data_IF_185293989987
#
_entry.id   IF_185293989987
#
_cell.length_a   1.000
_cell.length_b   1.000
_cell.length_c   1.000
_cell.angle_alpha   90.00
_cell.angle_beta   90.00
_cell.angle_gamma   90.00
#
_symmetry.space_group_name_H-M   'P 1'
#
loop_
_entity.id
_entity.type
_entity.pdbx_description
1 polymer ?
#
# COMPACT_ATOMS: atom_id res chain seq x y z
N UNK A 1 -18.42 4.05 -7.20
CA UNK A 1 -17.56 4.57 -6.43
C UNK A 1 -16.45 3.97 -7.11
N UNK A 2 -15.31 4.58 -6.92
CA UNK A 2 -13.90 3.86 -7.48
C UNK A 2 -13.07 4.46 -6.08
N UNK A 3 -12.20 3.20 -6.19
CA UNK A 3 -11.44 2.56 -5.30
C UNK A 3 -9.82 2.27 -5.66
N UNK A 4 -8.94 3.18 -5.48
CA UNK A 4 -7.57 2.42 -5.61
C UNK A 4 -7.13 1.60 -4.15
N UNK A 5 -6.48 0.52 -5.07
CA UNK A 5 -5.73 -0.32 -3.79
C UNK A 5 -4.47 -0.59 -4.23
N UNK A 6 -3.53 -0.45 -2.98
CA UNK A 6 -2.26 -0.16 -3.30
C UNK A 6 -1.83 -1.43 -2.27
N UNK A 7 -1.67 -2.82 -3.05
CA UNK A 7 -1.60 -3.82 -1.80
C UNK A 7 0.27 -3.95 -1.86
N UNK A 8 0.50 -3.57 -0.12
CA UNK A 8 1.71 -3.92 0.83
C UNK A 8 1.78 -5.13 1.49
N UNK A 9 0.98 -6.27 0.73
CA UNK A 9 1.08 -7.10 1.89
C UNK A 9 2.15 -8.74 1.43
N UNK A 10 2.54 -8.17 0.23
CA UNK A 10 3.02 -9.66 -0.67
C UNK A 10 4.21 -9.53 0.52
N UNK A 11 5.51 -11.01 0.58
CA UNK A 11 6.13 -11.11 1.16
C UNK A 11 7.54 -10.84 0.61
N UNK A 12 8.44 -10.07 0.99
CA UNK A 12 9.50 -9.46 0.34
C UNK A 12 10.82 -10.27 0.92
N UNK A 13 10.84 -10.97 0.04
CA UNK A 13 11.88 -12.27 0.92
C UNK A 13 13.27 -12.79 0.69
N UNK A 14 14.02 -11.90 -0.15
CA UNK A 14 15.20 -11.78 -0.53
C UNK A 14 16.46 -11.35 0.33
N UNK A 15 15.92 -10.53 0.96
CA UNK A 15 16.30 -9.84 2.29
C UNK A 15 15.46 -9.94 3.14
N UNK A 16 15.78 -10.97 4.37
CA UNK A 16 14.69 -10.60 5.69
C UNK A 16 14.90 -9.65 6.59
N UNK A 17 16.45 -8.86 6.16
CA UNK A 17 16.23 -8.29 7.91
C UNK A 17 16.44 -6.99 6.65
N UNK A 18 15.63 -6.50 5.38
CA UNK A 18 15.30 -4.92 5.25
C UNK A 18 13.90 -5.03 4.95
N UNK A 19 14.39 -3.32 5.13
CA UNK A 19 12.63 -2.77 4.89
C UNK A 19 11.57 -3.19 3.65
N UNK A 20 10.23 -3.58 3.63
CA UNK A 20 9.61 -3.71 2.82
C UNK A 20 10.25 -2.68 1.31
N UNK A 21 9.98 -2.82 0.64
CA UNK A 21 10.23 -1.79 -0.87
C UNK A 21 9.56 -0.32 -0.72
N UNK A 22 8.08 -0.78 -0.29
CA UNK A 22 7.21 -0.03 -0.08
C UNK A 22 7.73 1.23 0.88
N UNK A 23 8.61 0.74 1.77
CA UNK A 23 9.06 1.83 2.33
C UNK A 23 10.60 2.15 2.48
N UNK A 24 11.32 1.89 1.25
CA UNK A 24 12.58 2.32 1.38
C UNK A 24 12.25 3.76 0.66
N UNK A 25 13.43 4.24 0.95
CA UNK A 25 13.54 6.06 0.69
C UNK A 25 14.27 6.02 -0.81
N UNK A 26 13.17 6.66 -1.46
CA UNK A 26 14.27 7.37 -3.01
C UNK A 26 15.26 8.12 -2.77
N UNK A 27 16.15 8.57 -3.09
CA UNK A 27 17.16 9.74 -2.90
C UNK A 27 17.05 11.06 -3.07
N UNK A 28 15.35 11.48 -3.51
CA UNK A 28 14.73 12.62 -3.05
C UNK A 28 14.22 12.67 -1.56
N UNK A 29 14.23 11.24 -1.30
CA UNK A 29 13.75 11.53 0.39
C UNK A 29 12.74 10.64 0.75
N UNK A 30 11.67 10.65 -0.53
CA UNK A 30 10.29 10.26 -0.49
C UNK A 30 10.42 8.83 -0.21
N UNK A 31 9.09 8.23 0.72
CA UNK A 31 8.69 6.76 -0.13
C UNK A 31 9.00 6.37 -1.18
N UNK A 32 9.39 5.27 -1.73
CA UNK A 32 8.85 4.27 -2.66
C UNK A 32 7.36 4.06 -2.68
N UNK A 33 6.19 4.17 -1.84
CA UNK A 33 5.14 4.29 -1.83
C UNK A 33 5.06 5.57 -2.55
N UNK A 34 5.28 6.66 -1.68
CA UNK A 34 4.69 8.20 -2.05
C UNK A 34 5.14 8.51 -3.73
N UNK A 35 6.48 7.51 -4.20
CA UNK A 35 6.90 7.90 -5.56
C UNK A 35 5.71 6.93 -6.17
N UNK A 36 5.23 6.19 -6.12
CA UNK A 36 4.39 5.30 -6.87
C UNK A 36 3.20 5.84 -7.12
N UNK A 37 2.75 6.92 -6.17
CA UNK A 37 1.42 7.67 -5.78
C UNK A 37 1.94 9.14 -6.78
N UNK A 38 2.71 9.39 -7.15
CA UNK A 38 2.85 10.58 -7.69
C UNK A 38 2.56 11.07 -8.76
N UNK A 39 2.05 9.81 -9.92
CA UNK A 39 2.15 10.01 -10.89
C UNK A 39 0.16 9.31 -11.08
N UNK A 40 -0.44 9.56 -10.04
CA UNK A 40 -1.63 9.34 -9.96
C UNK A 40 -2.40 10.08 -9.46
N UNK A 41 -3.76 10.42 -10.04
CA UNK A 41 -4.41 11.44 -9.99
C UNK A 41 -5.61 11.25 -8.98
N UNK A 42 -5.34 10.95 -7.62
CA UNK A 42 -5.94 10.92 -6.57
C UNK A 42 -7.29 10.98 -6.72
N UNK A 43 -7.50 12.33 -7.33
CA UNK A 43 -8.91 12.71 -7.43
C UNK A 43 -9.86 11.92 -8.06
N UNK A 44 -9.52 11.37 -9.20
CA UNK A 44 -10.66 10.38 -9.93
C UNK A 44 -11.11 9.01 -9.07
N UNK A 45 -10.29 9.01 -7.50
CA UNK A 45 -11.48 7.79 -6.64
C UNK A 45 -11.49 8.98 -5.56
N UNK A 46 -12.85 8.12 -5.22
CA UNK A 46 -13.38 8.08 -3.64
C UNK A 46 -12.37 7.94 -2.69
N UNK A 47 -12.05 6.47 -2.68
CA UNK A 47 -10.99 5.98 -1.49
C UNK A 47 -10.09 5.64 -2.58
N UNK A 48 -8.60 5.35 -1.51
CA UNK A 48 -7.30 4.92 -1.71
C UNK A 48 -7.03 3.97 -0.25
N UNK A 49 -6.52 2.65 -0.54
CA UNK A 49 -6.66 1.79 0.35
C UNK A 49 -4.77 1.33 0.13
N UNK A 50 -4.45 1.54 0.91
CA UNK A 50 -2.99 0.70 1.06
C UNK A 50 -3.01 0.01 2.32
N UNK A 51 -2.54 -1.54 1.92
CA UNK A 51 -2.73 -2.45 2.50
C UNK A 51 -1.63 -3.24 2.87
N UNK A 52 -1.34 -2.78 4.43
CA UNK A 52 -0.19 -3.70 4.84
C UNK A 52 -0.84 -4.96 5.56
N UNK A 53 0.95 -5.14 6.31
CA UNK A 53 0.36 -6.17 7.28
C UNK A 53 1.28 -6.22 8.45
N UNK A 54 0.16 -6.83 9.60
CA UNK A 54 1.26 -6.65 10.96
C UNK A 54 2.35 -6.98 11.21
N UNK A 55 3.33 -7.78 10.83
CA UNK A 55 4.57 -7.94 10.92
C UNK A 55 5.16 -6.95 10.45
N UNK A 56 5.02 -6.05 9.54
CA UNK A 56 5.85 -5.18 9.20
C UNK A 56 5.66 -3.89 10.07
N UNK A 57 4.37 -3.64 10.59
CA UNK A 57 3.51 -2.70 11.44
C UNK A 57 4.38 -2.80 13.05
N UNK A 58 4.63 -4.24 13.09
CA UNK A 58 5.32 -4.52 14.42
C UNK A 58 7.00 -4.14 14.21
N UNK A 59 7.36 -4.55 13.21
CA UNK A 59 9.05 -4.09 13.06
C UNK A 59 9.37 -2.57 12.47
N UNK A 60 8.31 -2.11 12.42
CA UNK A 60 8.96 -1.19 10.83
C UNK A 60 7.49 0.48 11.48
N UNK A 61 6.69 0.31 12.45
CA UNK A 61 5.63 1.26 12.63
C UNK A 61 5.17 1.40 11.41
N UNK A 62 4.71 0.50 10.68
CA UNK A 62 4.37 1.06 8.92
C UNK A 62 2.81 1.40 9.26
N UNK A 63 2.18 1.25 10.05
CA UNK A 63 1.17 1.98 9.97
C UNK A 63 1.27 3.60 10.65
N UNK A 64 2.06 3.77 11.47
CA UNK A 64 2.21 4.72 11.67
C UNK A 64 2.65 5.94 10.93
N UNK A 65 3.68 5.14 9.92
CA UNK A 65 4.59 6.26 9.30
C UNK A 65 4.19 6.64 8.10
N UNK A 66 2.97 5.35 7.58
CA UNK A 66 1.95 5.52 6.55
C UNK A 66 0.74 6.69 7.09
N UNK A 67 0.07 6.64 7.93
CA UNK A 67 -0.42 7.68 8.60
C UNK A 67 0.44 8.97 8.44
N UNK A 68 1.58 9.14 8.68
CA UNK A 68 2.47 10.78 8.75
C UNK A 68 2.84 10.73 7.21
N UNK A 69 2.95 10.24 6.69
CA UNK A 69 2.95 10.32 5.04
C UNK A 69 1.96 10.72 4.85
N UNK A 70 0.58 10.41 4.59
CA UNK A 70 -0.46 10.74 4.35
C UNK A 70 -1.09 12.12 4.84
N UNK A 71 -0.97 11.85 5.95
CA UNK A 71 -2.07 12.97 6.65
C UNK A 71 -2.69 14.21 6.17
N UNK A 72 -1.96 14.52 5.06
CA UNK A 72 -3.01 15.45 4.33
C UNK A 72 -4.14 15.20 3.30
N UNK A 73 -4.11 14.12 3.43
CA UNK A 73 -5.14 13.66 2.24
C UNK A 73 -6.04 12.39 3.21
N UNK A 74 -7.25 13.49 3.23
CA UNK A 74 -8.05 11.92 4.08
C UNK A 74 -8.56 10.74 2.95
N UNK A 75 -8.29 11.18 2.03
CA UNK A 75 -8.91 9.87 1.36
C UNK A 75 -8.35 8.63 1.06
N UNK A 76 -6.94 8.73 1.95
CA UNK A 76 -5.97 7.55 2.45
C UNK A 76 -6.20 6.93 3.74
N UNK A 77 -6.51 5.58 3.38
CA UNK A 77 -6.95 4.82 4.47
C UNK A 77 -5.77 3.52 4.67
N UNK A 78 -5.88 2.95 6.13
CA UNK A 78 -4.74 1.95 5.81
C UNK A 78 -5.78 0.69 6.01
N UNK A 79 -5.48 -0.60 5.89
CA UNK A 79 -5.70 -1.61 5.60
C UNK A 79 -5.06 -2.67 6.48
N UNK A 80 -5.02 -3.13 7.59
CA UNK A 80 -3.61 -4.24 7.90
C UNK A 80 -4.57 -5.31 8.02
N UNK A 81 -3.28 -6.08 7.47
CA UNK A 81 -3.36 -7.64 7.47
C UNK A 81 -3.12 -8.17 8.63
N UNK A 82 -3.45 -9.74 9.30
CA UNK A 82 -2.54 -10.63 10.37
C UNK A 82 -1.06 -10.80 9.93
N UNK A 83 -1.61 -11.46 8.55
CA UNK A 83 -0.45 -12.00 7.76
C UNK A 83 -0.12 -11.62 6.63
N UNK A 84 0.99 -12.24 5.98
CA UNK A 84 1.47 -11.98 4.39
C UNK A 84 0.51 -12.73 3.52
N UNK A 85 0.09 -12.15 2.42
CA UNK A 85 -0.51 -13.00 1.23
C UNK A 85 0.39 -13.87 0.92
N UNK A 86 0.25 -15.06 -0.15
CA UNK A 86 0.65 -15.73 -0.71
C UNK A 86 0.69 -14.85 -2.26
N UNK A 87 -0.07 -14.36 -2.63
CA UNK A 87 -0.01 -13.36 -4.35
C UNK A 87 -0.93 -12.07 -3.89
N UNK A 88 -1.32 -11.54 -4.83
CA UNK A 88 -1.71 -10.14 -4.95
C UNK A 88 -3.22 -10.08 -5.33
N UNK A 89 -3.61 -11.57 -5.67
CA UNK A 89 -5.22 -11.69 -5.69
C UNK A 89 -5.25 -11.87 -4.58
N UNK A 90 -5.04 -12.57 -3.27
CA UNK A 90 -5.01 -12.92 -2.15
C UNK A 90 -5.18 -11.45 -1.31
N UNK A 91 -4.01 -10.30 -1.47
CA UNK A 91 -4.13 -9.34 -0.82
C UNK A 91 -5.34 -8.71 -1.28
N UNK A 92 -5.63 -8.36 -2.69
CA UNK A 92 -6.92 -7.92 -3.23
C UNK A 92 -8.27 -8.12 -2.76
N UNK A 93 -8.83 -9.52 -2.16
CA UNK A 93 -9.82 -10.19 -2.12
C UNK A 93 -10.09 -9.99 -0.72
N UNK A 94 -8.64 -9.99 0.27
CA UNK A 94 -8.93 -9.70 1.86
C UNK A 94 -9.23 -7.85 1.90
N UNK A 95 -8.04 -7.10 1.05
CA UNK A 95 -8.67 -6.11 1.36
C UNK A 95 -10.15 -5.35 1.11
N UNK A 96 -10.61 -5.95 -0.18
CA UNK A 96 -12.79 -5.93 -0.46
C UNK A 96 -13.03 -6.21 0.77
N UNK A 97 -12.96 -7.50 1.30
CA UNK A 97 -13.71 -8.36 2.31
C UNK A 97 -13.78 -7.27 3.39
N UNK A 98 -12.48 -6.55 3.92
CA UNK A 98 -12.42 -6.26 5.49
C UNK A 98 -12.60 -4.81 5.25
N UNK A 99 -12.45 -4.06 3.89
CA UNK A 99 -12.32 -2.60 3.75
C UNK A 99 -14.49 -2.51 3.18
N UNK A 100 -14.66 -3.09 3.06
CA UNK A 100 -16.18 -3.64 2.11
C UNK A 100 -16.33 -2.64 1.25
N UNK A 101 -15.12 -2.92 0.37
CA UNK A 101 -15.38 -1.80 -1.13
C UNK A 101 -16.65 -2.41 -2.03
N UNK A 102 -16.76 -1.07 -2.53
CA UNK A 102 -18.24 -1.47 -3.69
C UNK A 102 -17.66 -0.83 -4.63
N UNK A 103 -18.42 -1.13 -5.59
CA UNK A 103 -18.50 -0.38 -7.23
C UNK A 103 -16.95 -0.64 -7.90
N UNK A 104 -16.40 0.06 -8.55
CA UNK A 104 -14.89 -0.34 -9.23
C UNK A 104 -13.95 -0.09 -8.66
N UNK A 105 -12.77 -0.92 -8.67
CA UNK A 105 -11.47 -0.79 -8.01
C UNK A 105 -10.45 -0.68 -8.74
N UNK A 106 -9.24 -0.18 -9.04
CA UNK A 106 -7.47 -0.12 -9.61
C UNK A 106 -6.84 -0.30 -8.61
N UNK A 107 -6.15 -1.13 -9.37
CA UNK A 107 -4.65 -1.88 -8.61
C UNK A 107 -3.70 -1.17 -8.76
N UNK A 108 -2.59 -0.33 -7.87
CA UNK A 108 -1.56 -0.43 -8.15
C UNK A 108 -0.72 -0.96 -7.79
N UNK A 109 0.44 -1.05 -8.17
CA UNK A 109 1.52 -1.96 -7.40
C UNK A 109 2.44 -0.53 -6.44
N UNK A 110 3.21 -1.11 -5.26
CA UNK A 110 4.11 0.05 -4.29
C UNK A 110 5.04 0.21 -4.96
N UNK A 111 5.36 -0.31 -5.71
CA UNK A 111 7.16 -0.08 -5.95
C UNK A 111 7.14 0.39 -7.17
N UNK A 112 6.27 1.44 -7.66
CA UNK A 112 6.86 2.34 -9.05
C UNK A 112 7.58 1.77 -9.78
N UNK A 113 7.77 0.62 -9.97
CA UNK A 113 8.83 -0.16 -11.17
C UNK A 113 7.68 0.08 -12.19
N UNK A 114 8.18 0.56 -13.16
CA UNK A 114 7.69 0.76 -14.98
C UNK A 114 7.81 -0.90 -15.20
N UNK A 115 6.34 -0.97 -15.81
CA UNK A 115 6.12 -2.82 -15.73
C UNK A 115 6.90 -2.84 -17.30
N UNK A 116 7.90 -3.63 -17.16
CA UNK A 116 8.72 -3.80 -18.04
C UNK A 116 8.91 -5.23 -18.80
#
# INVERSE_FOLDING_TARGET
MNTLIIPCAGKSSRFPNMKPKYMLTHPDGKLMIEKAMENINLEVFNRVIITIVKPHDEKYDAKLIMEQVFANNPKIEICMLDNFTSSASETIYLTLTKMKVEGSFVIKDSDNRVGI
#
